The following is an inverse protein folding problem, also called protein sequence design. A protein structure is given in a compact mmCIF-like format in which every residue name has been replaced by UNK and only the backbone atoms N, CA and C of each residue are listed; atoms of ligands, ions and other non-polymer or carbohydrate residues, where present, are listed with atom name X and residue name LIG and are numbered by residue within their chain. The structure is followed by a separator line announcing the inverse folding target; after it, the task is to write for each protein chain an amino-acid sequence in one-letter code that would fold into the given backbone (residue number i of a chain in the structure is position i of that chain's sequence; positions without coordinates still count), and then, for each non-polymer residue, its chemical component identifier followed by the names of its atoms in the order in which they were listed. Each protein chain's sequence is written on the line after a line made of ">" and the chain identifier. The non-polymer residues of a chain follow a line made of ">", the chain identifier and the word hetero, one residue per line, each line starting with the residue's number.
data_IF_272446578769
#
_entry.id   IF_272446578769
#
_cell.length_a   1.000
_cell.length_b   1.000
_cell.length_c   1.000
_cell.angle_alpha   90.00
_cell.angle_beta   90.00
_cell.angle_gamma   90.00
#
_symmetry.space_group_name_H-M   'P 1'
#
loop_
_entity.id
_entity.type
_entity.pdbx_description
1 polymer ?
#
# COMPACT_ATOMS: atom_id res chain seq x y z
N UNK A 1 16.66 -43.72 5.92
CA UNK A 1 14.78 -43.45 6.21
C UNK A 1 14.71 -42.28 5.71
N UNK A 2 15.76 -40.94 5.55
CA UNK A 2 15.66 -40.00 4.64
C UNK A 2 14.66 -39.89 3.22
N UNK A 3 15.07 -40.75 2.76
CA UNK A 3 14.76 -41.29 1.14
C UNK A 3 13.21 -41.36 1.11
N UNK A 4 12.43 -41.61 1.83
CA UNK A 4 11.08 -42.50 1.27
C UNK A 4 9.94 -41.30 1.93
N UNK A 5 10.52 -40.44 3.26
CA UNK A 5 9.44 -39.56 3.14
C UNK A 5 9.86 -38.22 1.94
N UNK A 6 11.34 -38.04 1.59
CA UNK A 6 11.27 -36.93 0.92
C UNK A 6 10.66 -36.93 -0.64
N UNK A 7 10.59 -38.05 -1.25
CA UNK A 7 10.08 -38.71 -2.23
C UNK A 7 8.21 -38.75 -1.84
N UNK A 8 7.88 -38.96 -0.57
CA UNK A 8 6.44 -38.69 -0.59
C UNK A 8 5.81 -37.27 -0.69
N UNK A 9 7.27 -36.55 0.09
CA UNK A 9 6.91 -34.97 -0.18
C UNK A 9 7.04 -34.27 -1.61
N UNK A 10 7.99 -34.69 -2.50
CA UNK A 10 8.11 -34.28 -4.22
C UNK A 10 6.95 -35.05 -4.65
N UNK A 11 6.10 -36.86 -4.74
CA UNK A 11 4.90 -36.69 -4.70
C UNK A 11 3.90 -35.82 -4.62
N UNK A 12 3.67 -35.23 -3.29
CA UNK A 12 2.60 -34.52 -3.05
C UNK A 12 2.69 -33.19 -3.57
N UNK A 13 3.85 -32.27 -3.49
CA UNK A 13 4.02 -31.24 -4.42
C UNK A 13 3.73 -31.46 -5.55
N UNK A 14 4.30 -32.21 -6.21
CA UNK A 14 3.87 -33.11 -7.85
C UNK A 14 2.39 -32.74 -8.52
N UNK A 15 1.87 -33.80 -7.39
CA UNK A 15 0.09 -33.36 -7.72
C UNK A 15 -0.18 -32.38 -7.66
N UNK A 16 -0.41 -31.37 -6.12
CA UNK A 16 -0.71 -30.02 -5.89
C UNK A 16 -0.57 -29.14 -7.20
N UNK A 17 0.70 -28.87 -7.67
CA UNK A 17 1.27 -28.53 -9.35
C UNK A 17 0.14 -28.47 -10.43
N UNK A 18 0.14 -29.99 -10.23
CA UNK A 18 -0.94 -30.64 -11.55
C UNK A 18 -2.24 -30.73 -11.39
N UNK A 19 -2.93 -30.69 -9.86
CA UNK A 19 -4.20 -30.01 -9.41
C UNK A 19 -4.37 -28.36 -10.24
N UNK A 20 -3.03 -27.84 -10.12
CA UNK A 20 -3.52 -26.26 -10.22
C UNK A 20 -3.72 -26.08 -11.78
N UNK A 21 -2.53 -26.96 -12.35
CA UNK A 21 -2.18 -26.51 -13.78
C UNK A 21 -4.18 -27.01 -14.24
N UNK A 22 -4.61 -28.11 -14.12
CA UNK A 22 -5.67 -28.65 -14.63
C UNK A 22 -6.73 -28.20 -14.24
N UNK A 23 -6.71 -27.16 -12.93
CA UNK A 23 -7.92 -27.19 -12.32
C UNK A 23 -8.78 -25.94 -12.86
N UNK A 24 -9.61 -25.86 -12.43
CA UNK A 24 -10.65 -24.65 -12.39
C UNK A 24 -10.51 -23.33 -11.56
N UNK A 25 -11.24 -22.73 -11.98
CA UNK A 25 -11.65 -21.30 -11.03
C UNK A 25 -11.02 -21.67 -9.86
N UNK A 26 -12.26 -22.59 -9.32
CA UNK A 26 -12.36 -23.47 -8.21
C UNK A 26 -12.05 -24.36 -7.79
N UNK A 27 -10.82 -24.80 -8.23
CA UNK A 27 -9.83 -25.77 -7.91
C UNK A 27 -9.10 -24.76 -7.40
N UNK A 28 -8.53 -23.56 -7.87
CA UNK A 28 -7.11 -23.08 -8.03
C UNK A 28 -7.56 -21.97 -6.70
N UNK A 29 -8.67 -21.66 -6.05
CA UNK A 29 -9.39 -20.87 -5.09
C UNK A 29 -9.37 -21.75 -4.21
N UNK A 30 -9.51 -22.93 -3.77
CA UNK A 30 -9.42 -24.03 -3.19
C UNK A 30 -7.86 -24.64 -2.68
N UNK A 31 -7.60 -24.73 -3.26
CA UNK A 31 -5.66 -24.66 -3.51
C UNK A 31 -5.42 -23.72 -2.83
N UNK A 32 -5.68 -22.31 -2.73
CA UNK A 32 -4.86 -21.12 -2.18
C UNK A 32 -6.01 -20.72 -1.27
N UNK A 33 -7.07 -21.27 -0.76
CA UNK A 33 -7.73 -21.06 0.91
C UNK A 33 -6.98 -22.52 1.66
N UNK A 34 -6.90 -23.39 1.33
CA UNK A 34 -6.17 -24.07 2.13
C UNK A 34 -4.34 -24.16 2.22
N UNK A 35 -3.64 -23.57 1.39
CA UNK A 35 -2.53 -23.03 1.49
C UNK A 35 -1.97 -21.60 2.34
N UNK A 36 -3.30 -20.85 2.05
CA UNK A 36 -3.34 -19.62 3.09
C UNK A 36 -3.69 -19.79 4.69
N UNK A 37 -4.34 -21.05 4.94
CA UNK A 37 -4.85 -21.56 6.27
C UNK A 37 -3.21 -22.24 6.84
N UNK A 38 -2.63 -23.12 5.91
CA UNK A 38 -1.27 -24.02 6.67
C UNK A 38 -0.25 -23.69 6.71
N UNK A 39 0.40 -22.28 6.08
CA UNK A 39 1.63 -21.34 6.02
C UNK A 39 1.59 -19.97 6.29
N UNK A 40 0.58 -19.61 7.09
CA UNK A 40 0.83 -17.93 7.78
C UNK A 40 1.84 -17.94 8.78
N UNK A 41 2.53 -17.17 8.50
CA UNK A 41 3.82 -16.82 9.57
C UNK A 41 5.13 -17.55 9.40
N UNK A 42 4.80 -18.68 8.08
CA UNK A 42 6.04 -19.64 8.24
C UNK A 42 6.86 -18.71 7.40
N UNK A 43 8.47 -19.10 8.19
CA UNK A 43 9.69 -18.41 7.30
C UNK A 43 10.14 -18.91 5.69
N UNK A 44 11.03 -18.03 4.98
CA UNK A 44 11.26 -19.09 3.42
C UNK A 44 12.08 -20.32 3.76
N UNK A 45 13.08 -20.69 4.40
CA UNK A 45 13.26 -21.85 4.87
C UNK A 45 11.98 -23.11 4.89
N UNK A 46 11.26 -22.89 5.89
CA UNK A 46 9.96 -23.56 6.04
C UNK A 46 9.01 -23.63 4.67
N UNK A 47 8.73 -23.06 4.16
CA UNK A 47 7.91 -22.88 3.09
C UNK A 47 8.47 -23.81 1.71
N UNK A 48 10.09 -23.68 1.64
CA UNK A 48 10.81 -24.86 1.09
C UNK A 48 10.49 -25.95 1.53
N UNK A 49 11.00 -26.16 2.61
CA UNK A 49 10.49 -27.31 3.29
C UNK A 49 9.45 -27.96 3.30
N UNK A 50 7.70 -27.06 3.60
CA UNK A 50 6.47 -27.71 2.63
C UNK A 50 6.74 -28.14 1.44
N UNK A 51 7.10 -27.12 0.39
CA UNK A 51 7.46 -27.25 -0.78
C UNK A 51 8.13 -28.66 -1.54
N UNK A 52 8.91 -29.21 -0.94
CA UNK A 52 9.77 -29.84 -1.29
C UNK A 52 10.82 -29.22 -1.84
N UNK A 53 11.38 -27.76 -1.28
CA UNK A 53 12.05 -27.02 -2.78
C UNK A 53 11.85 -26.41 -3.67
N UNK A 54 10.34 -26.39 -3.68
CA UNK A 54 9.69 -26.07 -5.47
C UNK A 54 8.58 -25.24 -5.06
N UNK A 55 8.89 -24.04 -3.89
CA UNK A 55 7.85 -23.41 -3.46
C UNK A 55 7.68 -22.02 -4.43
N UNK A 56 9.15 -21.51 -4.94
CA UNK A 56 9.18 -21.02 -6.09
C UNK A 56 8.37 -21.19 -7.54
N UNK A 57 8.20 -22.53 -7.88
CA UNK A 57 7.53 -23.41 -8.58
C UNK A 57 5.97 -22.72 -8.45
N UNK A 58 5.54 -22.45 -7.49
CA UNK A 58 4.47 -22.23 -6.71
C UNK A 58 3.83 -21.03 -6.99
N UNK A 59 4.81 -19.85 -6.37
CA UNK A 59 4.62 -18.51 -6.47
C UNK A 59 4.49 -18.13 -7.89
N UNK A 60 5.36 -18.50 -8.80
CA UNK A 60 5.33 -18.46 -10.66
C UNK A 60 4.00 -18.32 -11.21
N UNK A 61 3.29 -19.67 -10.33
CA UNK A 61 2.23 -20.33 -10.95
C UNK A 61 1.10 -19.04 -11.04
N UNK A 62 1.38 -18.94 -9.12
CA UNK A 62 0.21 -17.63 -9.02
C UNK A 62 0.25 -16.38 -9.55
N UNK A 63 1.57 -15.86 -9.91
CA UNK A 63 1.66 -14.63 -9.96
C UNK A 63 1.14 -14.40 -11.71
N UNK A 64 1.42 -15.54 -12.27
CA UNK A 64 1.28 -15.62 -13.46
C UNK A 64 -0.31 -15.80 -13.52
N UNK A 65 -1.01 -16.28 -12.85
CA UNK A 65 -2.74 -16.39 -12.44
C UNK A 65 -2.95 -15.17 -12.28
N UNK A 66 -2.73 -14.27 -11.78
CA UNK A 66 -2.75 -13.17 -11.07
C UNK A 66 -2.96 -11.93 -11.80
N UNK A 67 -1.93 -11.92 -12.83
CA UNK A 67 -1.83 -11.15 -13.95
C UNK A 67 -2.66 -11.44 -15.24
N UNK A 68 -2.80 -12.44 -15.26
CA UNK A 68 -3.80 -12.87 -16.15
C UNK A 68 -5.86 -12.77 -15.57
N UNK A 69 -5.60 -12.14 -14.19
CA UNK A 69 -7.08 -12.40 -13.47
C UNK A 69 -7.65 -11.45 -12.97
N UNK A 70 -6.50 -10.21 -12.64
CA UNK A 70 -7.13 -9.21 -11.65
C UNK A 70 -7.70 -7.92 -12.37
N UNK A 71 -7.68 -7.96 -13.47
CA UNK A 71 -9.07 -7.26 -14.16
C UNK A 71 -10.47 -7.52 -13.62
N UNK A 72 -10.48 -8.94 -14.05
CA UNK A 72 -12.26 -9.49 -13.98
C UNK A 72 -12.15 -9.76 -12.13
N UNK A 73 -11.34 -9.87 -11.11
CA UNK A 73 -11.29 -9.71 -9.80
C UNK A 73 -11.64 -11.64 -9.72
N UNK A 74 -11.28 -12.60 -10.51
CA UNK A 74 -11.54 -13.83 -9.84
C UNK A 74 -10.46 -14.23 -8.69
N UNK A 75 -11.17 -14.60 -7.99
CA UNK A 75 -10.37 -15.11 -6.70
C UNK A 75 -9.43 -13.88 -6.10
N UNK A 76 -9.17 -12.71 -6.39
CA UNK A 76 -8.63 -12.23 -6.29
C UNK A 76 -8.07 -11.65 -4.84
N UNK A 77 -8.65 -12.02 -3.57
CA UNK A 77 -8.65 -11.62 -2.30
C UNK A 77 -7.41 -12.78 -1.91
N UNK A 78 -8.11 -14.54 -2.27
CA UNK A 78 -7.11 -15.35 -1.95
C UNK A 78 -5.98 -15.63 -2.65
N UNK A 79 -5.52 -14.78 -4.13
CA UNK A 79 -4.33 -14.91 -4.92
C UNK A 79 -3.46 -13.75 -4.23
N UNK A 80 -3.85 -12.65 -3.26
CA UNK A 80 -3.09 -11.93 -3.02
C UNK A 80 -2.83 -11.61 -1.36
N UNK A 81 -3.87 -12.58 -0.60
CA UNK A 81 -3.04 -13.26 0.63
C UNK A 81 -2.44 -14.35 0.60
N UNK A 82 -2.46 -15.24 -0.23
CA UNK A 82 -1.30 -16.49 -0.55
C UNK A 82 -0.03 -15.74 -0.92
N UNK A 83 0.14 -14.68 -1.96
CA UNK A 83 1.07 -13.81 -2.15
C UNK A 83 1.95 -13.25 -1.15
N UNK A 84 0.84 -12.35 -0.46
CA UNK A 84 1.14 -12.16 1.38
C UNK A 84 2.11 -12.75 2.17
N UNK A 85 1.96 -14.48 2.19
CA UNK A 85 2.51 -15.32 2.67
C UNK A 85 4.03 -15.47 1.93
N UNK A 86 4.09 -15.26 0.74
CA UNK A 86 5.46 -15.27 0.29
C UNK A 86 6.38 -14.18 0.54
N UNK A 87 5.65 -13.29 0.88
CA UNK A 87 6.50 -11.60 0.48
C UNK A 87 6.90 -11.27 1.86
N UNK A 88 5.81 -11.66 2.80
CA UNK A 88 6.33 -11.41 4.58
C UNK A 88 7.11 -12.63 5.47
N UNK A 89 7.71 -13.66 4.64
CA UNK A 89 8.12 -14.92 5.04
C UNK A 89 9.98 -14.36 5.40
N UNK A 90 10.22 -14.23 6.63
CA UNK A 90 11.36 -14.02 7.07
C UNK A 90 12.46 -15.02 6.02
N UNK A 91 13.58 -14.64 6.10
CA UNK A 91 14.79 -15.40 5.34
C UNK A 91 13.99 -15.52 3.46
N UNK A 92 12.97 -15.15 3.08
CA UNK A 92 12.75 -15.49 2.04
C UNK A 92 12.76 -14.43 0.94
N UNK A 93 14.30 -13.93 0.46
CA UNK A 93 14.19 -13.07 0.16
C UNK A 93 14.05 -13.18 -1.89
N UNK A 94 14.04 -14.44 -2.00
CA UNK A 94 14.53 -15.06 -3.45
C UNK A 94 12.73 -14.83 -3.47
N UNK A 95 11.92 -15.03 -3.05
CA UNK A 95 10.25 -14.81 -3.46
C UNK A 95 10.37 -13.55 -3.78
N UNK A 96 10.70 -12.46 -2.79
CA UNK A 96 10.69 -11.07 -3.09
C UNK A 96 10.81 -10.62 -4.57
N UNK A 97 12.54 -10.81 -5.19
CA UNK A 97 12.70 -10.70 -6.07
C UNK A 97 12.21 -11.15 -7.26
N UNK A 98 12.24 -12.99 -7.21
CA UNK A 98 11.32 -13.08 -8.26
C UNK A 98 9.77 -12.73 -8.52
N UNK A 99 9.11 -12.00 -7.46
CA UNK A 99 7.86 -11.53 -7.87
C UNK A 99 8.14 -10.28 -8.29
N UNK A 100 9.02 -9.01 -7.99
CA UNK A 100 9.80 -8.15 -8.20
C UNK A 100 9.70 -8.03 -10.16
N UNK A 101 10.57 -9.02 -10.30
CA UNK A 101 11.10 -9.40 -11.44
C UNK A 101 9.75 -9.44 -12.80
N UNK A 102 8.87 -10.16 -12.09
CA UNK A 102 7.60 -9.89 -13.31
C UNK A 102 6.59 -9.22 -13.35
N UNK A 103 7.09 -8.14 -12.52
CA UNK A 103 6.43 -6.95 -12.67
C UNK A 103 5.46 -6.80 -11.66
N UNK A 104 5.20 -7.82 -10.37
CA UNK A 104 4.21 -8.00 -9.12
C UNK A 104 3.93 -6.44 -8.89
N UNK A 105 5.06 -5.65 -8.13
CA UNK A 105 4.33 -4.18 -8.03
C UNK A 105 3.52 -2.95 -8.95
N UNK A 106 4.02 -3.43 -9.87
CA UNK A 106 2.96 -2.37 -11.00
C UNK A 106 1.52 -3.42 -11.06
N UNK A 107 1.69 -4.28 -10.78
CA UNK A 107 0.25 -5.20 -10.84
C UNK A 107 -0.63 -5.31 -9.32
N UNK A 108 -0.16 -4.89 -8.09
CA UNK A 108 -0.37 -4.74 -6.93
C UNK A 108 -0.66 -3.05 -7.16
N UNK A 109 -0.26 -2.02 -7.85
CA UNK A 109 -0.76 -0.43 -8.34
C UNK A 109 -1.65 -0.37 -8.66
N UNK A 110 -1.96 -1.31 -9.92
CA UNK A 110 -3.02 -1.19 -10.65
C UNK A 110 -4.35 -1.70 -10.08
N UNK A 111 -4.23 -2.91 -9.17
CA UNK A 111 -5.46 -3.28 -8.51
C UNK A 111 -5.96 -2.49 -7.69
N UNK A 112 -4.98 -1.43 -6.68
CA UNK A 112 -5.79 -0.35 -5.70
C UNK A 112 -5.87 0.45 -6.59
N UNK A 113 -6.03 0.73 -7.66
CA UNK A 113 -6.27 1.77 -9.09
C UNK A 113 -7.66 1.37 -9.43
N UNK A 114 -7.79 0.04 -9.26
CA UNK A 114 -9.45 -0.18 -10.11
C UNK A 114 -10.38 0.27 -9.39
N UNK A 115 -11.47 0.84 -10.36
CA UNK A 115 -12.74 1.71 -9.48
C UNK A 115 -13.67 0.56 -9.40
N UNK A 116 -13.33 -1.25 -10.33
CA UNK A 116 -14.14 -2.36 -9.84
C UNK A 116 -13.81 -2.85 -8.74
N UNK A 117 -12.72 -2.67 -8.06
CA UNK A 117 -12.39 -3.73 -7.32
C UNK A 117 -12.53 -3.61 -5.49
N UNK A 118 -12.84 -4.80 -5.24
CA UNK A 118 -13.20 -4.66 -3.82
C UNK A 118 -12.63 -4.18 -2.75
N UNK A 119 -12.68 -3.51 -1.73
CA UNK A 119 -12.15 -3.04 -0.88
C UNK A 119 -11.27 -3.87 -0.44
N UNK A 120 -11.70 -5.29 -0.38
CA UNK A 120 -10.84 -6.16 0.88
C UNK A 120 -9.93 -6.77 -0.26
N UNK A 121 -9.85 -6.34 -1.39
CA UNK A 121 -9.03 -7.05 -2.59
C UNK A 121 -7.82 -5.95 -2.52
N UNK A 122 -8.30 -4.42 -2.44
CA UNK A 122 -7.41 -3.17 -2.35
C UNK A 122 -6.62 -3.54 -1.17
N UNK A 123 -7.04 -3.42 0.41
CA UNK A 123 -6.71 -3.89 1.29
C UNK A 123 -5.20 -4.79 1.23
N UNK A 124 -5.97 -6.24 0.81
CA UNK A 124 -4.64 -7.23 0.43
C UNK A 124 -3.53 -6.77 -0.40
N UNK A 125 -4.30 -6.12 -1.33
CA UNK A 125 -2.74 -5.29 -2.47
C UNK A 125 -1.78 -4.79 -1.60
N UNK A 126 -2.48 -3.34 -0.83
CA UNK A 126 -1.53 -2.68 0.25
C UNK A 126 -1.20 -3.55 1.02
N UNK A 127 -1.59 -4.21 1.98
CA UNK A 127 -0.65 -5.22 2.59
C UNK A 127 0.64 -6.18 1.60
N UNK A 128 0.48 -6.23 0.77
CA UNK A 128 1.46 -7.02 -0.20
C UNK A 128 2.62 -4.98 -0.10
N UNK A 129 2.35 -4.28 -0.94
CA UNK A 129 3.16 -3.59 -1.00
C UNK A 129 3.93 -2.87 0.10
N UNK A 130 3.05 -2.69 1.12
CA UNK A 130 3.91 -2.84 2.43
C UNK A 130 4.65 -3.67 3.06
N UNK A 131 4.34 -5.47 2.58
CA UNK A 131 5.56 -5.93 2.56
C UNK A 131 6.52 -5.94 1.78
N UNK A 132 6.91 -5.14 0.51
CA UNK A 132 7.72 -4.61 -0.38
C UNK A 132 8.87 -3.46 0.10
N UNK A 133 7.64 -2.78 0.72
CA UNK A 133 8.43 -1.40 1.30
C UNK A 133 8.85 -1.89 2.66
N UNK A 134 8.80 -2.94 3.20
CA UNK A 134 8.83 -2.89 4.44
C UNK A 134 10.84 -3.68 4.48
N UNK A 135 10.90 -4.36 3.28
CA UNK A 135 11.56 -4.96 3.08
C UNK A 135 13.41 -4.29 2.70
N UNK A 136 13.11 -2.40 2.69
CA UNK A 136 14.22 -2.14 3.01
C UNK A 136 13.86 -0.50 1.72
N UNK A 137 15.20 -0.05 1.90
CA UNK A 137 14.82 1.50 0.54
C UNK A 137 14.77 0.83 -0.58
N UNK A 138 15.75 -0.16 -1.48
CA UNK A 138 15.92 -0.10 -2.44
C UNK A 138 14.40 -0.41 -3.26
N UNK A 139 13.62 -0.83 -2.78
CA UNK A 139 11.64 -1.60 -2.80
C UNK A 139 10.70 -0.58 -2.42
N UNK A 140 11.04 0.42 -1.57
CA UNK A 140 10.67 1.71 -1.40
C UNK A 140 10.58 2.52 -2.67
N UNK A 141 11.84 2.87 -3.06
CA UNK A 141 11.89 3.78 -3.95
C UNK A 141 11.95 3.12 -5.47
N UNK A 142 11.63 1.57 -5.56
CA UNK A 142 10.92 1.12 -6.57
C UNK A 142 9.22 1.22 -6.90
N UNK A 143 9.01 1.34 -5.66
CA UNK A 143 7.60 1.52 -5.50
C UNK A 143 7.50 2.95 -5.78
N UNK A 144 8.10 3.72 -5.75
CA UNK A 144 7.72 5.74 -5.56
C UNK A 144 8.48 5.60 -7.45
N UNK A 145 9.37 5.18 -8.01
CA UNK A 145 8.92 5.45 -9.25
C UNK A 145 8.13 4.43 -10.44
N UNK A 146 7.66 3.38 -9.92
CA UNK A 146 5.99 2.82 -10.47
C UNK A 146 5.06 3.70 -10.04
N UNK A 147 5.46 4.96 -9.45
CA UNK A 147 4.15 5.99 -9.40
C UNK A 147 3.24 5.39 -8.45
N UNK A 148 3.85 5.11 -7.06
CA UNK A 148 3.32 4.23 -6.45
C UNK A 148 2.82 5.64 -5.56
N UNK A 149 3.53 6.54 -5.34
CA UNK A 149 2.60 7.59 -4.30
C UNK A 149 1.70 8.14 -4.98
N UNK A 150 1.26 8.71 -6.37
CA UNK A 150 -0.15 9.23 -7.12
C UNK A 150 -1.15 7.70 -6.73
N UNK A 151 -0.33 6.19 -7.15
CA UNK A 151 -1.83 5.34 -7.06
C UNK A 151 -2.29 5.02 -5.71
N UNK A 152 -1.33 5.30 -4.62
CA UNK A 152 -1.84 5.26 -3.29
C UNK A 152 -2.53 6.42 -2.73
N UNK A 153 -2.00 7.35 -2.95
CA UNK A 153 -2.88 8.70 -2.57
C UNK A 153 -4.24 8.63 -3.26
N UNK A 154 -4.40 9.02 -4.47
CA UNK A 154 -5.71 8.64 -5.11
C UNK A 154 -6.39 7.56 -4.54
N UNK A 155 -5.99 6.13 -4.28
CA UNK A 155 -6.39 5.06 -3.64
C UNK A 155 -7.29 5.60 -2.07
N UNK A 156 -6.70 6.65 -1.36
CA UNK A 156 -6.61 7.10 0.05
C UNK A 156 -7.99 8.11 -0.17
N UNK A 157 -8.05 8.90 -1.24
CA UNK A 157 -8.99 9.92 -1.69
C UNK A 157 -10.42 9.22 -2.17
N UNK A 158 -10.52 8.24 -2.40
CA UNK A 158 -11.33 7.37 -3.53
C UNK A 158 -12.00 6.01 -2.92
N UNK A 159 -10.94 5.73 -1.59
CA UNK A 159 -11.49 4.32 -0.56
C UNK A 159 -12.81 4.66 -0.11
N UNK A 160 -13.65 4.05 0.41
CA UNK A 160 -14.91 3.63 1.04
C UNK A 160 -14.38 3.52 2.61
N UNK A 161 -13.24 2.11 2.81
CA UNK A 161 -13.33 1.20 3.80
C UNK A 161 -11.91 2.09 4.92
N UNK A 162 -11.86 2.59 6.07
CA UNK A 162 -11.30 3.21 6.65
C UNK A 162 -9.86 2.28 6.99
N UNK A 163 -10.26 0.41 6.90
CA UNK A 163 -9.11 0.02 7.15
C UNK A 163 -8.25 0.22 5.93
N UNK A 164 -9.11 0.43 4.30
CA UNK A 164 -8.04 0.65 3.36
C UNK A 164 -7.41 2.01 3.00
N UNK A 165 -8.21 3.21 3.84
CA UNK A 165 -7.33 4.34 4.00
C UNK A 165 -6.30 4.48 4.82
N UNK A 166 -6.54 3.54 6.24
CA UNK A 166 -5.41 3.17 6.97
C UNK A 166 -4.41 2.41 6.48
N UNK A 167 -4.67 1.64 5.68
CA UNK A 167 -3.21 0.43 5.07
C UNK A 167 -2.60 2.14 3.50
N UNK A 168 -3.71 3.02 3.21
CA UNK A 168 -2.72 3.68 2.47
C UNK A 168 -1.79 4.52 2.73
N UNK A 169 -2.41 5.07 4.11
CA UNK A 169 -1.95 6.05 5.51
C UNK A 169 -0.52 5.34 5.55
N UNK A 170 -0.33 4.47 6.27
CA UNK A 170 0.88 3.79 6.42
C UNK A 170 1.89 3.25 5.29
N UNK A 171 1.26 2.77 4.39
CA UNK A 171 2.63 2.87 2.77
C UNK A 171 2.85 4.27 2.76
N UNK A 172 2.14 5.59 2.29
CA UNK A 172 2.90 6.86 2.57
C UNK A 172 3.42 6.73 3.58
N UNK A 173 3.33 7.08 4.75
CA UNK A 173 4.45 7.03 5.59
C UNK A 173 5.50 6.40 5.59
N UNK A 174 5.86 5.08 5.31
CA UNK A 174 6.63 3.89 5.12
C UNK A 174 7.65 4.76 3.65
N UNK A 175 6.87 4.86 2.37
CA UNK A 175 7.68 5.47 1.65
C UNK A 175 8.69 6.93 2.00
N UNK A 176 8.01 7.77 2.97
CA UNK A 176 8.80 8.79 3.82
C UNK A 176 9.80 8.77 4.48
N UNK A 177 9.37 7.58 5.31
CA UNK A 177 10.72 7.36 6.45
C UNK A 177 11.81 6.81 5.45
N UNK A 178 12.68 7.08 5.73
CA UNK A 178 14.65 7.22 5.53
C UNK A 178 14.50 7.06 4.23
N UNK A 179 13.44 7.03 3.40
CA UNK A 179 13.31 7.34 1.56
C UNK A 179 13.79 8.30 1.21
N UNK A 180 15.22 9.29 1.43
CA UNK A 180 15.75 10.68 1.04
C UNK A 180 15.30 10.93 -0.48
N UNK A 181 15.43 10.30 -1.47
CA UNK A 181 14.82 10.50 -2.44
C UNK A 181 13.52 10.96 -3.03
N UNK A 182 12.97 10.11 -2.89
CA UNK A 182 11.25 10.42 -2.66
C UNK A 182 10.17 11.12 -1.22
N UNK A 183 10.90 11.39 0.16
CA UNK A 183 10.41 11.88 0.87
C UNK A 183 9.30 13.54 0.61
N UNK A 184 10.18 14.60 -0.45
CA UNK A 184 9.51 15.66 -0.70
C UNK A 184 8.29 15.38 -1.61
N UNK A 185 8.70 14.16 -2.79
CA UNK A 185 7.48 13.56 -3.75
C UNK A 185 6.06 12.64 -2.55
N UNK A 186 6.68 12.72 -1.59
CA UNK A 186 5.70 12.11 -0.69
C UNK A 186 4.67 12.85 0.13
N UNK A 187 5.68 14.04 0.70
CA UNK A 187 4.79 15.03 1.10
C UNK A 187 4.52 15.96 -0.09
N UNK A 188 4.55 16.38 -0.96
CA UNK A 188 3.95 17.11 -2.52
C UNK A 188 2.39 15.84 -2.55
N UNK A 189 2.78 14.71 -2.36
CA UNK A 189 1.63 13.72 -2.60
C UNK A 189 0.29 13.99 -1.27
N UNK A 190 0.63 13.77 -0.30
CA UNK A 190 -0.22 14.26 0.99
C UNK A 190 -0.51 15.50 0.73
N UNK A 191 0.14 16.82 -0.14
CA UNK A 191 -0.52 18.24 0.14
C UNK A 191 -1.74 18.12 -1.09
N UNK A 192 -1.27 17.10 -2.16
CA UNK A 192 -2.48 17.01 -2.76
C UNK A 192 -3.72 16.42 -2.11
N UNK A 193 -3.55 15.47 -1.13
CA UNK A 193 -5.13 14.99 -0.58
C UNK A 193 -5.75 16.08 -0.09
N UNK A 194 -5.29 17.26 0.63
CA UNK A 194 -5.48 18.30 1.11
C UNK A 194 -7.11 18.99 0.70
N UNK A 195 -7.03 18.77 -0.43
CA UNK A 195 -8.27 19.31 -1.20
C UNK A 195 -9.40 18.43 -1.88
N UNK A 196 -9.37 17.13 -1.49
CA UNK A 196 -10.20 16.34 -1.57
C UNK A 196 -11.88 15.70 -1.29
N UNK A 197 -12.36 15.60 -1.89
CA UNK A 197 -13.99 15.53 -1.21
C UNK A 197 -14.12 14.80 -0.28
N UNK A 198 -13.36 14.01 0.64
CA UNK A 198 -13.58 13.29 1.48
C UNK A 198 -12.96 13.62 2.68
N UNK A 199 -13.45 13.70 3.89
CA UNK A 199 -13.43 14.56 5.03
C UNK A 199 -12.25 13.12 5.78
N UNK A 200 -12.48 12.33 5.93
CA UNK A 200 -11.35 11.17 6.76
C UNK A 200 -10.08 10.69 6.07
N UNK A 201 -10.25 10.70 4.40
CA UNK A 201 -8.96 11.35 3.83
C UNK A 201 -8.17 12.50 4.24
N UNK A 202 -8.82 13.63 4.21
CA UNK A 202 -8.00 14.88 4.37
C UNK A 202 -8.15 15.07 5.69
N UNK A 203 -8.67 14.52 7.15
CA UNK A 203 -8.17 13.80 8.22
C UNK A 203 -7.16 13.62 8.16
N UNK A 204 -6.45 12.37 7.79
CA UNK A 204 -5.60 11.27 7.59
C UNK A 204 -4.26 12.53 6.98
N UNK A 205 -4.57 12.95 5.87
CA UNK A 205 -3.73 13.51 5.09
C UNK A 205 -2.34 14.34 5.85
N UNK A 206 -3.63 15.74 6.63
CA UNK A 206 -3.01 16.47 7.50
C UNK A 206 -2.05 15.94 8.84
N UNK A 207 -2.43 14.97 9.18
CA UNK A 207 -2.02 13.97 10.56
C UNK A 207 -0.61 13.66 9.59
N UNK A 208 -1.01 13.08 8.67
CA UNK A 208 0.76 12.78 7.46
C UNK A 208 1.54 13.44 7.37
N UNK A 209 0.82 14.62 7.31
CA UNK A 209 1.94 15.90 6.90
C UNK A 209 2.51 16.19 7.88
N UNK A 210 1.79 16.48 9.32
CA UNK A 210 2.80 16.63 10.81
C UNK A 210 3.58 15.81 10.90
N UNK A 211 3.68 14.48 10.89
CA UNK A 211 4.38 13.23 10.60
C UNK A 211 5.86 13.66 9.56
N UNK A 212 5.29 14.09 8.46
CA UNK A 212 6.40 13.83 7.45
C UNK A 212 7.27 15.65 7.30
N UNK A 213 6.34 16.56 7.72
CA UNK A 213 6.98 17.67 7.75
C UNK A 213 8.16 17.71 8.20
N UNK A 214 8.95 17.22 9.76
CA UNK A 214 10.12 17.11 10.10
C UNK A 214 11.41 15.97 9.26
N UNK A 215 10.93 15.29 8.27
CA UNK A 215 11.48 14.32 7.72
C UNK A 215 12.35 15.58 6.27
N UNK A 216 11.14 16.49 5.59
CA UNK A 216 11.05 16.87 4.85
C UNK A 216 11.99 18.40 5.24
N UNK A 217 12.24 18.54 6.36
CA UNK A 217 12.37 19.91 7.08
C UNK A 217 12.25 21.53 6.68
N UNK A 218 11.97 21.38 4.80
CA UNK A 218 11.43 22.86 4.30
C UNK A 218 9.73 22.64 4.18
N UNK A 219 9.27 23.33 4.59
CA UNK A 219 7.98 23.27 3.75
C UNK A 219 7.07 23.68 2.54
N UNK A 220 6.56 23.01 1.80
CA UNK A 220 6.39 23.41 0.27
C UNK A 220 5.41 24.60 0.47
N UNK A 221 6.00 25.52 -0.05
CA UNK A 221 4.31 27.03 -0.33
C UNK A 221 3.04 26.42 -1.05
N UNK A 222 3.03 25.06 -1.99
CA UNK A 222 1.64 24.91 -2.03
C UNK A 222 0.97 24.31 -1.52
N UNK A 223 1.39 24.11 0.05
CA UNK A 223 0.44 23.61 0.98
C UNK A 223 -0.64 24.77 1.65
N UNK A 224 0.15 25.98 1.87
CA UNK A 224 -0.80 26.97 2.49
C UNK A 224 -2.14 27.57 1.95
N UNK A 225 -2.59 27.57 0.66
CA UNK A 225 -3.74 27.47 -0.21
C UNK A 225 -4.86 26.14 0.45
N UNK A 226 -4.26 25.18 0.34
CA UNK A 226 -5.28 24.17 0.56
C UNK A 226 -5.49 23.82 2.00
N UNK A 227 -4.52 24.21 2.50
CA UNK A 227 -4.52 24.08 3.81
C UNK A 227 -5.61 25.24 4.74
N UNK A 228 -5.24 26.05 4.56
CA UNK A 228 -6.27 27.42 4.67
C UNK A 228 -7.69 27.19 4.39
N UNK A 229 -7.97 26.21 2.84
CA UNK A 229 -9.12 25.97 2.79
C UNK A 229 -9.96 25.02 3.55
N UNK A 230 -9.15 24.13 4.44
CA UNK A 230 -9.62 22.85 5.18
C UNK A 230 -10.33 23.85 6.57
N UNK A 231 -9.78 24.77 6.83
CA UNK A 231 -10.52 25.65 7.85
C UNK A 231 -11.63 26.39 7.87
N UNK A 232 -12.55 26.10 6.64
CA UNK A 232 -14.17 26.52 5.80
C UNK A 232 -14.61 25.18 6.11
N UNK A 233 -14.41 24.38 6.22
CA UNK A 233 -14.98 23.31 5.96
C UNK A 233 -16.01 22.85 6.77
N UNK A 234 -17.09 22.14 6.97
CA UNK A 234 -18.42 22.02 8.15
C UNK A 234 -18.06 21.02 9.10
N UNK A 235 -16.25 19.69 8.59
CA UNK A 235 -16.15 18.86 9.30
C UNK A 235 -15.15 19.04 10.43
N UNK A 236 -15.43 19.33 11.42
CA UNK A 236 -14.65 19.42 12.35
C UNK A 236 -13.66 18.46 13.03
N UNK A 237 -12.99 17.47 12.93
CA UNK A 237 -12.19 17.06 12.90
C UNK A 237 -11.00 17.24 11.85
N UNK A 238 -11.05 17.78 10.47
CA UNK A 238 -10.68 18.08 9.66
C UNK A 238 -9.86 19.79 9.82
N UNK A 239 -10.83 20.53 10.28
CA UNK A 239 -10.50 21.53 10.72
C UNK A 239 -9.61 21.93 11.99
N UNK A 240 -9.69 20.91 13.11
CA UNK A 240 -8.56 20.74 14.08
C UNK A 240 -7.50 20.15 13.57
N UNK A 241 -7.28 19.18 12.28
CA UNK A 241 -6.28 18.71 12.19
C UNK A 241 -5.35 19.45 11.34
N UNK A 242 -6.13 20.87 10.69
CA UNK A 242 -5.79 21.92 9.97
C UNK A 242 -4.86 22.82 11.02
N UNK A 243 -5.70 22.92 11.81
CA UNK A 243 -5.19 23.99 12.89
C UNK A 243 -3.39 23.43 13.63
N UNK A 244 -3.96 22.44 14.04
CA UNK A 244 -2.47 21.63 14.39
C UNK A 244 -1.34 21.74 13.46
N UNK A 245 -1.95 21.45 11.97
CA UNK A 245 -0.52 21.38 11.36
C UNK A 245 -0.52 23.18 10.91
N UNK A 246 -1.05 23.94 10.72
CA UNK A 246 -0.92 25.24 10.96
C UNK A 246 -0.07 25.79 11.92
N UNK A 247 -0.26 25.38 13.54
CA UNK A 247 0.99 25.54 14.23
C UNK A 247 2.16 24.86 14.21
N UNK A 248 2.20 23.87 13.65
CA UNK A 248 3.30 22.84 13.29
C UNK A 248 4.44 23.56 12.10
N UNK A 249 3.80 23.97 11.33
CA UNK A 249 4.31 24.90 10.16
C UNK A 249 4.56 26.94 10.21
N UNK A 250 4.29 26.88 11.89
CA UNK A 250 4.84 27.72 11.87
C UNK A 250 6.37 28.32 11.97
N UNK A 251 7.19 27.67 12.43
CA UNK A 251 8.32 27.01 12.69
C UNK A 251 9.18 26.76 11.35
N UNK A 252 8.48 27.13 10.15
CA UNK A 252 8.94 26.88 8.84
C UNK A 252 8.95 28.42 7.86
N UNK A 253 9.05 27.79 6.40
CA UNK A 253 9.17 29.03 5.81
C UNK A 253 7.66 29.72 5.22
N UNK A 254 6.82 28.80 5.66
CA UNK A 254 5.63 29.29 4.86
C UNK A 254 4.92 30.05 6.01
N UNK A 255 5.37 30.35 7.28
CA UNK A 255 4.84 31.33 8.27
C UNK A 255 3.59 32.34 7.92
N UNK A 256 4.53 33.14 7.16
CA UNK A 256 4.05 35.16 7.02
C UNK A 256 3.37 34.56 5.95
N UNK A 257 3.14 33.17 5.12
CA UNK A 257 1.78 33.20 4.02
C UNK A 257 0.80 32.77 4.46
N UNK A 258 0.97 31.71 5.88
CA UNK A 258 -0.30 31.30 6.35
C UNK A 258 -0.57 31.89 7.07
N UNK A 259 0.11 33.22 7.90
CA UNK A 259 -0.75 34.51 8.83
C UNK A 259 -1.31 35.54 7.92
N UNK A 260 -0.72 35.65 6.58
CA UNK A 260 -1.65 36.50 5.95
C UNK A 260 -2.93 35.89 5.91
N UNK A 261 -2.72 34.46 5.06
CA UNK A 261 -4.85 33.79 4.89
C UNK A 261 -5.03 33.96 5.96
N UNK A 262 -4.50 33.68 6.88
CA UNK A 262 -5.58 33.28 8.33
C UNK A 262 -6.00 34.66 8.59
N UNK A 263 -5.48 35.81 8.85
CA UNK A 263 -6.24 37.23 9.04
C UNK A 263 -6.77 37.43 7.61
N UNK A 264 -6.83 37.17 6.49
CA UNK A 264 -8.38 37.23 5.16
C UNK A 264 -9.19 36.37 5.77
N UNK A 265 -9.04 35.09 6.39
CA UNK A 265 -10.24 34.44 6.95
C UNK A 265 -11.27 34.90 7.78
N UNK A 266 -10.39 35.67 9.06
CA UNK A 266 -11.29 36.48 9.60
C UNK A 266 -11.27 37.76 9.64
N UNK A 267 -11.01 37.96 8.23
CA UNK A 267 -12.09 39.49 7.59
C UNK A 267 -13.73 39.24 7.69
N UNK A 268 -14.60 39.80 8.02
CA UNK A 268 -15.89 39.55 7.73
C UNK A 268 -16.42 39.87 6.74
N UNK A 269 -17.17 39.14 5.58
CA UNK A 269 -17.26 38.80 4.36
C UNK A 269 -17.90 40.39 3.98
N UNK A 270 -17.52 41.06 3.53
CA UNK A 270 -18.50 42.47 2.90
C UNK A 270 -20.03 41.77 2.45
N UNK A 271 -21.05 42.33 3.36
CA UNK A 271 -22.24 42.03 2.84
C UNK A 271 -22.54 42.48 1.47
N UNK A 272 -22.58 41.81 0.65
CA UNK A 272 -23.59 42.04 -0.47
C UNK A 272 -25.02 42.16 -0.57
#
# INVERSE_FOLDING_TARGET
>A
MGSSKQQSAISKVTNLLQEWDKGSKVVRAKILIDFVRQNQNKTGPELEQEFAQAASLFLTRLTAWLRLTYMIGTSLNEQLRAISIFLSASSGHKFMAEFIEVGGVLTLLEIIGLKQAKEDDKLESLKCLQCVANAGRKYKELICESYGIRAVAECLAKAKSEETQDACRNLLLMLAQGNFKFEVQVYKGLIALLPCTSPKAQQMAAQSLRVVQPIVKSANPSIVEPLLNLLKTLHLEVQYEAIELIKELMDYEVSDSLLKGLVLLLRPAKKT
#
